data_IF_703386442249
#
_entry.id   IF_703386442249
#
_cell.length_a   1.000
_cell.length_b   1.000
_cell.length_c   1.000
_cell.angle_alpha   90.00
_cell.angle_beta   90.00
_cell.angle_gamma   90.00
#
_symmetry.space_group_name_H-M   'P 1'
#
loop_
_entity.id
_entity.type
_entity.pdbx_description
1 polymer ?
#
# COMPACT_ATOMS: atom_id res chain seq x y z
N UNK A 1 -18.81 -69.83 -10.88
CA UNK A 1 -19.53 -69.28 -10.19
C UNK A 1 -19.03 -68.89 -9.50
N UNK A 2 -19.40 -67.42 -9.31
CA UNK A 2 -18.87 -66.11 -7.92
C UNK A 2 -17.72 -66.35 -6.94
N UNK A 3 -17.09 -64.97 -6.67
CA UNK A 3 -16.81 -64.38 -5.66
C UNK A 3 -15.50 -64.03 -5.62
N UNK A 4 -14.69 -62.71 -6.63
CA UNK A 4 -13.46 -61.56 -5.98
C UNK A 4 -14.43 -60.50 -5.59
N UNK A 5 -14.19 -60.62 -3.80
CA UNK A 5 -14.16 -59.57 -3.11
C UNK A 5 -12.95 -58.51 -3.12
N UNK A 6 -13.86 -57.25 -3.31
CA UNK A 6 -12.74 -56.34 -3.50
C UNK A 6 -13.45 -55.21 -3.00
N UNK A 7 -12.15 -55.30 -1.25
CA UNK A 7 -11.90 -54.17 -0.65
C UNK A 7 -12.05 -52.68 -0.77
N UNK A 8 -12.76 -51.76 -0.94
CA UNK A 8 -12.40 -50.57 -1.17
C UNK A 8 -11.86 -49.57 0.10
N UNK A 9 -10.97 -48.99 0.01
CA UNK A 9 -10.56 -48.36 0.79
C UNK A 9 -10.99 -46.99 0.72
N UNK A 10 -12.17 -46.78 1.13
CA UNK A 10 -12.33 -45.52 0.99
C UNK A 10 -11.57 -44.32 1.90
N UNK A 11 -10.37 -43.34 0.50
CA UNK A 11 -9.74 -42.38 1.43
C UNK A 11 -10.41 -41.52 0.67
N UNK A 12 -11.36 -40.84 2.15
CA UNK A 12 -11.97 -39.46 2.59
C UNK A 12 -10.68 -38.47 2.25
N UNK A 13 -11.20 -37.79 1.11
CA UNK A 13 -9.83 -36.32 0.69
C UNK A 13 -10.94 -35.41 1.51
N UNK A 14 -10.89 -35.02 2.39
CA UNK A 14 -11.39 -33.74 3.32
C UNK A 14 -11.09 -32.78 2.85
N UNK A 15 -11.32 -31.77 1.34
CA UNK A 15 -11.65 -30.72 0.86
C UNK A 15 -12.09 -29.76 1.91
N UNK A 16 -10.73 -28.94 2.64
CA UNK A 16 -11.02 -28.04 3.19
C UNK A 16 -10.74 -26.67 2.35
N UNK A 17 -12.51 -26.37 2.21
CA UNK A 17 -12.59 -24.83 1.65
C UNK A 17 -11.95 -23.75 2.49
N UNK A 18 -10.57 -23.24 2.51
CA UNK A 18 -10.83 -22.20 3.07
C UNK A 18 -11.63 -20.90 2.82
N UNK A 19 -12.71 -20.78 3.55
CA UNK A 19 -13.53 -19.37 3.04
C UNK A 19 -12.04 -18.20 3.44
N UNK A 20 -12.67 -17.39 2.32
CA UNK A 20 -12.13 -16.12 2.62
C UNK A 20 -13.13 -14.74 3.23
N UNK A 21 -12.67 -14.24 4.31
CA UNK A 21 -13.35 -13.21 4.65
C UNK A 21 -13.35 -12.09 4.33
N UNK A 22 -15.24 -12.18 4.33
CA UNK A 22 -15.62 -10.98 3.26
C UNK A 22 -16.59 -9.71 4.29
N UNK A 23 -15.50 -8.47 4.36
CA UNK A 23 -16.07 -7.40 5.38
C UNK A 23 -17.29 -6.65 4.82
N UNK A 24 -17.96 -6.23 5.50
CA UNK A 24 -19.13 -5.14 4.55
C UNK A 24 -18.75 -3.62 5.71
N UNK A 25 -18.86 -2.83 4.26
CA UNK A 25 -18.01 -1.69 4.34
C UNK A 25 -19.41 -0.35 4.10
N UNK A 26 -19.57 0.36 5.25
CA UNK A 26 -20.76 1.50 4.72
C UNK A 26 -19.47 2.47 5.07
N UNK A 27 -20.39 3.12 4.21
CA UNK A 27 -19.75 4.89 3.72
C UNK A 27 -19.91 6.08 4.19
N UNK A 28 -19.92 6.75 4.37
CA UNK A 28 -20.11 8.19 4.37
C UNK A 28 -19.09 9.68 3.98
N UNK A 29 -19.81 10.56 4.24
CA UNK A 29 -18.91 11.59 3.65
C UNK A 29 -17.60 12.06 4.63
N UNK A 30 -17.74 11.71 5.99
CA UNK A 30 -17.21 11.89 7.03
C UNK A 30 -16.94 10.93 7.59
N UNK A 31 -17.37 9.48 7.55
CA UNK A 31 -16.88 8.37 8.30
C UNK A 31 -17.05 6.71 7.16
N UNK A 32 -16.16 5.85 7.61
CA UNK A 32 -15.87 4.72 7.00
C UNK A 32 -16.60 3.57 8.09
N UNK A 33 -17.45 2.66 8.16
CA UNK A 33 -17.87 1.94 9.42
C UNK A 33 -17.90 0.61 8.40
N UNK A 34 -16.62 -0.60 8.77
CA UNK A 34 -16.65 -1.71 8.47
C UNK A 34 -16.92 -2.68 9.63
N UNK A 35 -17.75 -3.63 9.34
CA UNK A 35 -18.08 -5.04 10.12
C UNK A 35 -17.13 -5.79 9.51
N UNK A 36 -17.04 -6.72 10.33
CA UNK A 36 -15.71 -8.05 10.27
C UNK A 36 -16.79 -8.96 10.99
N UNK A 37 -16.90 -10.56 10.70
CA UNK A 37 -17.06 -11.49 12.06
C UNK A 37 -15.68 -11.85 12.33
N UNK A 38 -16.27 -12.16 13.38
CA UNK A 38 -15.85 -12.43 14.98
C UNK A 38 -15.97 -14.30 15.04
N UNK A 39 -15.00 -15.10 14.65
CA UNK A 39 -14.84 -16.39 14.43
C UNK A 39 -14.07 -16.98 15.79
N UNK A 40 -14.63 -18.38 16.63
CA UNK A 40 -13.77 -18.65 17.39
C UNK A 40 -12.44 -18.92 17.55
N UNK A 41 -11.97 -19.01 16.19
CA UNK A 41 -10.57 -19.04 15.73
C UNK A 41 -9.48 -17.72 15.78
N UNK A 42 -10.48 -16.94 15.65
CA UNK A 42 -10.15 -15.50 15.35
C UNK A 42 -8.72 -14.44 16.99
N UNK A 43 -7.51 -14.60 16.58
CA UNK A 43 -6.92 -13.84 17.91
C UNK A 43 -6.44 -12.58 18.36
N UNK A 44 -6.40 -11.65 17.00
CA UNK A 44 -6.89 -10.85 17.32
C UNK A 44 -7.13 -9.94 15.66
N UNK A 45 -7.60 -8.75 15.61
CA UNK A 45 -8.39 -8.10 14.61
C UNK A 45 -7.54 -6.55 14.70
N UNK A 46 -7.12 -5.83 14.17
CA UNK A 46 -6.20 -4.65 14.00
C UNK A 46 -5.81 -4.27 12.75
N UNK A 47 -6.02 -3.01 12.53
CA UNK A 47 -5.35 -2.35 11.52
C UNK A 47 -4.22 -2.19 11.27
N UNK A 48 -3.64 -2.66 9.66
CA UNK A 48 -2.47 -3.01 9.51
C UNK A 48 -1.30 -1.65 9.76
N UNK A 49 -0.03 -1.80 10.52
CA UNK A 49 0.71 -0.93 11.00
C UNK A 49 0.79 -0.48 12.47
N UNK A 50 -0.84 -0.78 12.53
CA UNK A 50 -1.31 -0.22 14.50
C UNK A 50 -1.80 -1.13 15.32
N UNK A 51 -1.23 -2.11 15.30
CA UNK A 51 -1.61 -3.61 16.86
C UNK A 51 -1.80 -2.65 18.09
N UNK A 52 -0.44 -2.39 17.99
CA UNK A 52 -0.24 -1.88 20.13
C UNK A 52 -0.32 -0.24 19.76
N UNK A 53 -1.40 0.86 19.14
CA UNK A 53 -1.42 2.06 18.67
C UNK A 53 -2.22 2.11 20.08
N UNK A 54 -1.96 3.31 20.70
CA UNK A 54 -2.44 3.40 21.76
C UNK A 54 -4.08 4.25 21.83
N UNK A 55 -4.69 4.56 20.67
CA UNK A 55 -5.56 5.73 20.35
C UNK A 55 -7.23 4.34 19.81
N UNK A 56 -7.96 4.80 21.09
CA UNK A 56 -9.09 3.24 21.05
C UNK A 56 -9.91 3.88 19.53
N UNK A 57 -9.92 5.15 19.03
CA UNK A 57 -10.82 4.97 17.70
C UNK A 57 -10.15 4.45 16.67
N UNK A 58 -9.23 4.13 16.78
CA UNK A 58 -8.24 2.80 15.71
C UNK A 58 -8.52 1.24 15.74
N UNK A 59 -9.18 0.84 17.43
CA UNK A 59 -9.34 -0.22 17.69
C UNK A 59 -10.99 -0.70 16.90
N UNK A 60 -11.38 -2.04 17.05
CA UNK A 60 -12.04 -2.57 16.60
C UNK A 60 -13.25 -2.58 18.31
N UNK A 61 -14.47 -1.82 17.99
CA UNK A 61 -15.49 -2.13 19.22
C UNK A 61 -16.16 -3.03 18.69
N UNK A 62 -16.04 -4.06 19.99
CA UNK A 62 -16.17 -5.72 19.97
C UNK A 62 -17.47 -5.64 20.42
N UNK A 63 -19.04 -6.03 19.69
CA UNK A 63 -20.24 -6.26 20.40
C UNK A 63 -20.34 -7.35 20.98
N UNK A 64 -19.94 -8.30 22.27
CA UNK A 64 -20.24 -8.97 22.48
C UNK A 64 -21.63 -9.91 23.03
N UNK A 65 -22.61 -9.22 21.83
CA UNK A 65 -23.58 -10.30 21.66
C UNK A 65 -23.79 -10.22 20.30
N UNK A 66 -23.53 -9.76 19.43
CA UNK A 66 -23.36 -9.98 17.46
C UNK A 66 -21.95 -10.86 17.27
N UNK A 67 -21.01 -10.77 17.86
CA UNK A 67 -20.29 -11.59 17.79
C UNK A 67 -19.07 -10.84 16.03
N UNK A 68 -19.29 -9.65 15.99
CA UNK A 68 -18.75 -8.55 15.19
C UNK A 68 -18.23 -7.57 15.54
N UNK A 69 -16.80 -7.69 14.92
CA UNK A 69 -15.72 -6.58 15.09
C UNK A 69 -15.98 -5.01 14.13
N UNK A 70 -16.30 -4.52 14.79
CA UNK A 70 -16.62 -2.84 13.68
C UNK A 70 -15.69 -1.92 13.97
N UNK A 71 -15.57 -1.50 13.22
CA UNK A 71 -14.31 -0.32 13.16
C UNK A 71 -15.09 0.97 12.53
N UNK A 72 -14.95 2.32 13.37
CA UNK A 72 -15.47 3.46 12.41
C UNK A 72 -14.48 4.45 12.91
N UNK A 73 -14.17 4.33 11.66
CA UNK A 73 -12.68 5.11 10.93
C UNK A 73 -13.19 6.78 10.52
N UNK A 74 -12.57 7.69 10.57
CA UNK A 74 -12.91 9.07 10.08
C UNK A 74 -12.18 9.46 9.01
N UNK A 75 -12.84 9.93 8.48
CA UNK A 75 -12.31 10.19 6.95
C UNK A 75 -11.99 11.54 6.71
N UNK A 76 -12.58 12.51 7.90
CA UNK A 76 -12.24 13.96 7.86
C UNK A 76 -10.76 13.85 7.81
N UNK A 77 -10.41 13.87 9.34
CA UNK A 77 -8.62 13.23 9.76
C UNK A 77 -8.26 12.28 9.15
N UNK A 78 -8.18 11.76 8.36
CA UNK A 78 -7.64 10.03 7.57
C UNK A 78 -6.66 9.81 8.40
N UNK A 79 -5.87 10.92 8.35
CA UNK A 79 -4.59 10.72 9.20
C UNK A 79 -4.26 9.85 10.69
N UNK A 80 -5.24 9.72 10.94
CA UNK A 80 -5.39 9.72 12.96
C UNK A 80 -5.43 8.11 12.85
N UNK A 81 -5.78 6.89 11.82
CA UNK A 81 -5.60 5.70 12.00
C UNK A 81 -5.16 5.03 10.83
N UNK A 82 -4.27 5.97 9.81
CA UNK A 82 -3.72 5.60 8.90
C UNK A 82 -4.28 5.12 7.68
N UNK A 83 -5.14 6.18 7.44
CA UNK A 83 -5.96 5.78 6.40
C UNK A 83 -5.51 6.05 5.13
N UNK A 84 -5.52 5.46 3.65
CA UNK A 84 -4.29 6.43 2.74
C UNK A 84 -5.72 7.07 2.28
N UNK A 85 -5.52 8.19 1.25
CA UNK A 85 -6.55 8.85 0.44
C UNK A 85 -5.94 8.80 -0.98
N UNK A 86 -6.59 8.40 -1.84
CA UNK A 86 -6.33 8.61 -3.46
C UNK A 86 -7.23 9.76 -3.79
N UNK A 87 -6.73 10.92 -4.74
CA UNK A 87 -7.45 11.88 -5.21
C UNK A 87 -7.17 11.94 -7.02
N UNK A 88 -8.41 11.34 -7.68
CA UNK A 88 -8.50 11.51 -9.34
C UNK A 88 -8.30 13.31 -9.45
N UNK A 89 -7.05 14.02 -10.50
CA UNK A 89 -7.73 15.11 -10.41
C UNK A 89 -8.39 15.34 -11.82
N UNK A 90 -8.84 14.09 -12.27
CA UNK A 90 -9.06 14.02 -14.39
C UNK A 90 -11.38 13.73 -13.96
N UNK A 91 -11.13 13.37 -12.52
CA UNK A 91 -12.38 12.80 -12.77
C UNK A 91 -12.49 13.23 -10.89
N UNK A 92 -12.05 14.56 -10.03
CA UNK A 92 -12.20 14.18 -8.78
C UNK A 92 -12.65 13.52 -7.80
N UNK A 93 -12.39 12.56 -8.07
CA UNK A 93 -13.22 11.14 -7.35
C UNK A 93 -12.16 10.76 -6.36
N UNK A 94 -12.61 10.64 -5.23
CA UNK A 94 -11.95 10.35 -3.78
C UNK A 94 -11.99 9.36 -3.47
N UNK A 95 -11.02 8.61 -3.32
CA UNK A 95 -11.64 7.07 -3.10
C UNK A 95 -10.67 6.61 -1.96
N UNK A 96 -10.96 5.96 -0.47
CA UNK A 96 -10.18 6.02 0.86
C UNK A 96 -9.57 4.25 0.76
N UNK A 97 -8.66 3.77 1.41
CA UNK A 97 -8.44 2.91 1.52
C UNK A 97 -7.55 2.43 2.83
N UNK A 98 -7.96 1.02 3.53
CA UNK A 98 -7.12 0.87 4.27
C UNK A 98 -7.21 -1.00 4.81
N UNK A 99 -5.94 -1.43 5.50
CA UNK A 99 -5.42 -2.60 5.40
C UNK A 99 -6.00 -3.23 6.75
N UNK A 100 -6.81 -4.10 6.93
CA UNK A 100 -7.02 -4.93 7.91
C UNK A 100 -6.26 -5.83 8.37
N UNK A 101 -5.64 -6.52 9.29
CA UNK A 101 -4.92 -7.95 9.72
C UNK A 101 -5.95 -8.75 10.55
N UNK A 102 -5.70 -9.83 10.55
CA UNK A 102 -6.56 -10.75 10.94
C UNK A 102 -5.60 -11.82 11.26
N UNK A 103 -5.75 -11.89 12.74
CA UNK A 103 -4.40 -13.06 13.16
C UNK A 103 -5.07 -13.99 13.61
N UNK A 104 -5.39 -15.32 13.26
CA UNK A 104 -5.79 -16.48 13.80
C UNK A 104 -5.25 -17.27 14.61
N UNK A 105 -5.81 -17.76 16.01
CA UNK A 105 -5.01 -18.84 16.56
C UNK A 105 -4.54 -20.18 16.27
N UNK A 106 -3.94 -20.23 15.25
CA UNK A 106 -3.63 -21.62 14.73
C UNK A 106 -2.16 -21.98 15.06
N UNK A 107 -1.51 -23.29 14.50
CA UNK A 107 0.11 -23.60 15.05
C UNK A 107 0.91 -23.27 14.17
N UNK A 108 0.25 -22.58 13.02
CA UNK A 108 1.18 -21.91 12.36
C UNK A 108 0.30 -20.75 12.18
N UNK A 109 1.09 -19.55 12.46
CA UNK A 109 0.96 -18.10 12.36
C UNK A 109 0.47 -17.84 11.10
N UNK A 110 -0.95 -17.72 11.05
CA UNK A 110 -1.66 -17.60 9.89
C UNK A 110 -2.40 -15.88 9.96
N UNK A 111 -1.60 -15.18 8.96
CA UNK A 111 -2.56 -13.57 9.22
C UNK A 111 -3.55 -13.32 7.44
N UNK A 112 -4.44 -12.84 7.90
CA UNK A 112 -5.15 -12.73 6.61
C UNK A 112 -5.93 -11.07 6.59
N UNK A 113 -5.04 -10.18 5.09
CA UNK A 113 -4.88 -8.96 5.22
C UNK A 113 -6.20 -8.96 4.14
N UNK A 114 -7.39 -8.12 4.48
CA UNK A 114 -8.49 -7.55 4.19
C UNK A 114 -8.27 -6.34 3.84
N UNK A 115 -8.55 -5.93 2.31
CA UNK A 115 -8.36 -4.25 1.83
C UNK A 115 -9.72 -3.65 2.37
N UNK A 116 -10.31 -2.85 2.46
CA UNK A 116 -11.40 -2.39 2.50
C UNK A 116 -10.90 -0.57 1.77
N UNK A 117 -12.26 -0.29 0.77
CA UNK A 117 -12.13 0.58 0.19
C UNK A 117 -13.53 1.09 -0.22
N UNK A 118 -13.81 2.76 -0.13
CA UNK A 118 -14.68 3.57 0.10
C UNK A 118 -14.32 5.05 -0.89
N UNK A 119 -15.30 4.57 -2.07
CA UNK A 119 -15.26 5.84 -3.06
C UNK A 119 -16.64 6.86 -2.90
N UNK A 120 -15.92 7.86 -2.56
CA UNK A 120 -16.91 9.22 -2.65
C UNK A 120 -16.73 10.07 -3.81
N UNK A 121 -17.74 10.21 -4.76
CA UNK A 121 -18.09 10.74 -5.88
C UNK A 121 -18.55 12.15 -4.94
N UNK A 122 -18.31 13.42 -5.97
CA UNK A 122 -18.61 14.37 -5.84
C UNK A 122 -20.06 14.30 -6.55
N UNK A 123 -21.23 14.63 -5.70
CA UNK A 123 -22.69 14.95 -6.35
C UNK A 123 -22.95 16.38 -6.57
N UNK A 124 -22.57 16.52 -8.35
CA UNK A 124 -22.50 17.65 -9.02
C UNK A 124 -23.20 16.90 -10.27
N UNK A 125 -24.09 16.52 -10.55
CA UNK A 125 -24.99 15.89 -11.74
C UNK A 125 -26.46 16.06 -11.47
N UNK A 126 -27.03 17.21 -11.24
CA UNK A 126 -28.36 16.90 -11.73
C UNK A 126 -28.42 16.64 -13.02
N UNK A 127 -28.27 15.67 -13.30
CA UNK A 127 -28.84 14.64 -14.78
C UNK A 127 -30.03 15.16 -15.09
N UNK A 128 -30.22 16.40 -15.23
CA UNK A 128 -31.48 16.67 -15.97
C UNK A 128 -31.23 16.14 -17.11
N UNK A 129 -32.21 14.71 -17.17
CA UNK A 129 -32.65 14.06 -18.26
C UNK A 129 -33.29 14.82 -18.94
N UNK A 130 -33.40 15.90 -20.28
CA UNK A 130 -33.68 16.34 -21.64
C UNK A 130 -34.33 15.38 -21.79
N UNK A 131 -35.39 14.55 -22.01
CA UNK A 131 -36.44 13.77 -22.52
C UNK A 131 -36.79 13.88 -24.04
N UNK A 132 -36.40 15.20 -24.56
CA UNK A 132 -36.91 15.55 -26.28
C UNK A 132 -35.76 15.90 -26.47
N UNK A 133 -35.47 14.98 -27.92
CA UNK A 133 -34.43 15.29 -28.66
C UNK A 133 -35.24 16.37 -29.36
N UNK A 134 -34.14 17.19 -29.79
CA UNK A 134 -34.48 18.36 -31.02
C UNK A 134 -35.47 17.79 -31.88
N UNK A 135 -36.46 18.34 -32.68
CA UNK A 135 -37.48 18.51 -33.39
C UNK A 135 -36.56 17.89 -35.04
N UNK A 136 -36.57 16.63 -35.51
CA UNK A 136 -35.17 16.85 -36.68
C UNK A 136 -34.51 15.85 -36.53
N UNK A 137 -34.41 15.15 -35.10
CA UNK A 137 -33.34 14.24 -34.99
C UNK A 137 -34.02 12.56 -34.99
N UNK A 138 -33.03 12.30 -36.10
CA UNK A 138 -32.92 11.27 -36.73
C UNK A 138 -32.31 10.38 -36.39
N UNK A 139 -32.23 9.33 -35.30
CA UNK A 139 -31.50 8.22 -35.15
C UNK A 139 -31.09 7.32 -36.37
N UNK A 140 -30.00 7.37 -36.73
CA UNK A 140 -29.59 6.12 -37.71
C UNK A 140 -29.52 4.88 -37.01
N UNK A 141 -30.31 4.38 -37.94
CA UNK A 141 -30.84 2.82 -37.69
C UNK A 141 -30.02 1.73 -37.64
N UNK A 142 -28.45 2.11 -37.36
CA UNK A 142 -27.36 1.54 -37.74
C UNK A 142 -25.99 2.33 -37.47
N UNK A 143 -25.72 2.41 -36.35
CA UNK A 143 -24.39 3.27 -35.69
C UNK A 143 -23.19 1.82 -35.67
N UNK A 144 -22.81 1.25 -36.69
CA UNK A 144 -21.81 0.40 -36.58
C UNK A 144 -20.60 1.28 -35.87
N UNK A 145 -20.34 1.12 -34.74
CA UNK A 145 -19.11 1.64 -34.35
C UNK A 145 -18.53 0.18 -34.13
N UNK A 146 -17.40 0.25 -35.10
CA UNK A 146 -16.16 -0.93 -35.36
C UNK A 146 -15.33 -0.52 -34.08
N UNK A 147 -16.00 -1.34 -33.06
CA UNK A 147 -15.00 -1.82 -32.04
C UNK A 147 -13.83 -0.70 -31.03
N UNK A 148 -14.62 0.56 -30.40
CA UNK A 148 -13.91 1.25 -29.87
C UNK A 148 -14.14 0.52 -28.41
N UNK A 149 -12.62 0.02 -28.27
CA UNK A 149 -12.85 -0.82 -26.62
C UNK A 149 -11.97 0.41 -25.70
N UNK A 150 -12.76 1.12 -25.08
CA UNK A 150 -12.05 1.92 -24.24
C UNK A 150 -12.08 1.00 -22.98
N UNK A 151 -11.05 0.85 -22.60
CA UNK A 151 -10.41 0.13 -21.89
C UNK A 151 -10.01 1.33 -20.90
N UNK A 152 -10.46 1.32 -19.32
CA UNK A 152 -10.29 2.27 -18.40
C UNK A 152 -9.04 1.83 -17.18
N UNK A 153 -8.11 2.61 -17.52
CA UNK A 153 -6.90 2.16 -16.60
C UNK A 153 -6.84 2.28 -14.79
N UNK A 154 -6.87 1.53 -14.87
CA UNK A 154 -6.91 0.96 -12.91
C UNK A 154 -6.78 2.10 -11.97
N UNK A 155 -7.03 2.13 -10.84
CA UNK A 155 -7.32 3.30 -9.69
C UNK A 155 -5.68 2.49 -9.28
N UNK A 156 -4.36 3.27 -9.00
CA UNK A 156 -3.66 3.51 -8.65
C UNK A 156 -3.45 2.37 -7.01
N UNK A 157 -3.17 1.33 -6.53
CA UNK A 157 -2.94 1.01 -5.58
C UNK A 157 -0.84 0.97 -4.76
N UNK A 158 -1.46 1.70 -4.07
CA UNK A 158 0.48 1.66 -3.54
C UNK A 158 0.66 0.48 -2.16
N UNK A 159 2.00 -0.19 -1.86
CA UNK A 159 2.25 -0.36 -0.90
C UNK A 159 3.49 0.70 -0.13
N UNK A 160 3.63 0.78 0.88
CA UNK A 160 4.50 1.59 1.90
C UNK A 160 5.46 0.25 2.69
N UNK A 161 6.74 0.49 2.97
CA UNK A 161 7.43 -0.48 3.25
C UNK A 161 8.16 -0.23 4.44
N UNK A 162 9.05 -0.35 5.53
CA UNK A 162 10.73 -0.54 5.87
C UNK A 162 11.17 -1.28 6.07
N UNK A 163 12.31 -1.45 5.95
CA UNK A 163 13.58 -1.81 5.83
C UNK A 163 14.44 -1.72 7.07
N UNK A 164 14.93 -2.73 7.67
CA UNK A 164 16.31 -2.59 8.90
C UNK A 164 17.24 -3.59 8.20
N UNK A 165 18.11 -3.25 8.13
CA UNK A 165 19.63 -4.10 7.78
C UNK A 165 19.04 -5.32 6.42
N UNK A 166 18.61 -4.74 5.59
CA UNK A 166 17.66 -5.31 4.44
C UNK A 166 16.67 -6.26 4.40
N UNK A 167 15.94 -6.32 5.16
CA UNK A 167 14.76 -7.19 5.73
C UNK A 167 13.62 -6.14 6.08
N UNK A 168 12.28 -6.24 5.37
CA UNK A 168 11.11 -5.81 5.63
C UNK A 168 10.61 -6.06 6.78
N UNK A 169 10.62 -5.11 7.37
CA UNK A 169 9.58 -5.13 9.00
C UNK A 169 7.75 -5.10 8.71
N UNK A 170 7.38 -6.62 8.92
CA UNK A 170 6.10 -6.58 8.71
C UNK A 170 5.27 -6.40 10.31
N UNK A 171 4.99 -5.33 10.55
CA UNK A 171 4.35 -4.81 11.91
C UNK A 171 4.69 -3.85 12.63
N UNK A 172 4.79 -3.40 13.66
CA UNK A 172 5.38 -2.18 14.92
C UNK A 172 6.86 -1.99 14.64
N UNK A 173 7.35 -1.72 13.74
CA UNK A 173 8.97 -1.21 14.11
C UNK A 173 9.24 -0.74 15.38
N UNK A 174 9.60 -1.76 16.52
CA UNK A 174 10.26 -0.68 17.51
C UNK A 174 11.82 -1.00 17.13
N UNK A 175 12.40 0.64 16.80
CA UNK A 175 13.70 0.80 16.90
C UNK A 175 14.43 1.88 17.90
N UNK A 176 15.56 1.60 17.82
CA UNK A 176 16.03 2.17 19.19
C UNK A 176 16.71 4.33 18.02
N UNK A 177 16.82 5.06 18.51
CA UNK A 177 16.77 6.00 17.79
C UNK A 177 18.30 6.16 17.23
N UNK A 178 18.33 6.30 16.00
CA UNK A 178 20.16 6.92 15.36
C UNK A 178 20.00 5.45 14.56
N UNK A 179 18.68 4.62 14.32
CA UNK A 179 19.00 3.24 13.68
C UNK A 179 18.80 3.38 12.23
N UNK A 180 19.69 3.23 11.57
CA UNK A 180 19.51 3.27 9.96
C UNK A 180 18.34 2.57 9.39
N UNK A 181 17.67 3.35 8.70
CA UNK A 181 16.35 2.30 7.89
C UNK A 181 16.30 2.74 6.54
N UNK A 182 15.35 2.31 5.72
CA UNK A 182 15.22 2.16 4.56
C UNK A 182 13.67 2.62 4.16
N UNK A 183 13.48 3.30 4.01
CA UNK A 183 11.57 3.86 3.37
C UNK A 183 11.53 3.13 1.97
N UNK A 184 10.60 2.17 2.18
CA UNK A 184 9.98 1.84 0.41
C UNK A 184 8.56 2.47 -0.03
N UNK A 185 8.26 2.52 -1.40
CA UNK A 185 6.65 2.75 -1.72
C UNK A 185 7.24 2.29 -3.17
N UNK A 186 6.04 1.33 -3.27
CA UNK A 186 5.83 0.70 -4.62
C UNK A 186 4.35 1.14 -5.26
N UNK A 187 3.89 0.62 -6.59
CA UNK A 187 2.97 0.08 -7.32
C UNK A 187 2.60 -1.19 -7.02
N UNK A 188 1.32 -1.69 -7.20
CA UNK A 188 0.49 -3.06 -6.94
C UNK A 188 1.23 -3.32 -8.58
N UNK A 189 1.26 -4.77 -9.14
CA UNK A 189 1.61 -5.38 -10.35
C UNK A 189 0.92 -4.70 -11.45
N UNK A 190 -0.52 -4.41 -11.33
CA UNK A 190 -1.58 -3.94 -11.84
C UNK A 190 -1.46 -2.67 -12.38
N UNK A 191 -0.46 -1.60 -11.66
CA UNK A 191 -0.34 0.09 -11.78
C UNK A 191 1.06 -0.30 -12.13
N UNK A 192 1.87 -0.66 -11.75
CA UNK A 192 3.11 -0.45 -12.11
C UNK A 192 3.55 -0.41 -13.67
N UNK A 193 2.89 -0.92 -14.52
CA UNK A 193 2.87 -0.86 -16.07
C UNK A 193 2.59 0.17 -16.32
N UNK A 194 1.89 0.77 -15.93
CA UNK A 194 0.91 2.03 -16.63
C UNK A 194 1.40 3.59 -15.74
N UNK A 195 1.94 3.15 -14.11
CA UNK A 195 2.23 4.75 -13.56
C UNK A 195 3.64 4.56 -13.11
N UNK A 196 3.60 5.74 -12.58
CA UNK A 196 5.36 6.15 -11.91
C UNK A 196 4.65 7.21 -11.19
N UNK A 197 5.44 6.85 -10.13
CA UNK A 197 5.42 7.50 -8.69
C UNK A 197 6.50 8.47 -8.12
N UNK A 198 5.95 9.48 -7.74
CA UNK A 198 6.91 10.74 -7.00
C UNK A 198 6.55 11.11 -5.82
N UNK A 199 7.01 11.28 -4.58
CA UNK A 199 7.10 11.88 -3.64
C UNK A 199 6.97 13.47 -3.62
N UNK A 200 6.03 14.10 -3.20
CA UNK A 200 6.74 15.63 -3.46
C UNK A 200 6.35 16.37 -2.05
N UNK A 201 5.85 15.64 -0.71
CA UNK A 201 5.82 16.40 0.39
C UNK A 201 5.64 15.00 0.96
N UNK A 202 6.02 15.40 2.05
CA UNK A 202 6.62 14.80 3.81
C UNK A 202 6.36 15.51 5.06
N UNK A 203 6.09 15.24 5.84
CA UNK A 203 5.45 15.47 7.22
C UNK A 203 5.93 14.72 8.09
N UNK A 204 6.42 15.02 9.59
CA UNK A 204 6.95 14.16 10.39
C UNK A 204 5.82 14.66 11.45
N UNK A 205 4.86 13.84 12.00
CA UNK A 205 4.50 14.46 13.32
C UNK A 205 4.78 13.80 14.59
N UNK A 206 3.92 14.23 15.84
CA UNK A 206 4.46 13.43 17.11
C UNK A 206 2.98 12.82 17.78
N UNK A 207 2.02 12.56 16.77
CA UNK A 207 0.38 12.23 16.57
C UNK A 207 -0.15 13.48 17.17
N UNK A 208 0.22 14.65 17.64
CA UNK A 208 0.29 15.62 18.58
C UNK A 208 0.11 17.21 17.85
N UNK A 209 1.08 17.61 18.66
CA UNK A 209 0.87 19.73 17.81
C UNK A 209 2.31 19.53 16.94
N UNK A 210 3.42 18.92 17.52
CA UNK A 210 4.51 19.17 16.67
C UNK A 210 4.72 18.05 15.69
N UNK A 211 4.74 19.57 14.54
CA UNK A 211 5.06 18.78 13.16
C UNK A 211 6.25 19.15 12.18
N UNK A 212 6.98 18.80 11.65
CA UNK A 212 7.81 19.57 10.94
C UNK A 212 7.99 18.61 9.53
N UNK A 213 8.17 19.25 8.39
CA UNK A 213 8.33 19.05 7.27
C UNK A 213 10.08 18.51 6.92
N UNK A 214 9.85 17.47 6.34
CA UNK A 214 11.22 16.37 5.88
C UNK A 214 11.36 17.02 4.41
N UNK A 215 10.43 16.68 3.50
CA UNK A 215 10.68 16.71 2.18
C UNK A 215 9.73 17.52 1.75
N UNK A 216 9.92 18.77 0.97
CA UNK A 216 9.52 19.62 0.18
C UNK A 216 9.68 19.71 -0.96
N UNK A 217 8.88 20.24 -1.95
CA UNK A 217 8.47 19.52 -3.29
C UNK A 217 9.31 18.63 -3.99
N UNK A 218 9.45 17.36 -3.44
CA UNK A 218 10.27 16.17 -3.95
C UNK A 218 11.75 16.43 -2.91
N UNK A 219 12.40 17.57 -2.20
CA UNK A 219 13.81 17.68 -2.12
C UNK A 219 13.64 17.25 -0.76
N UNK A 220 14.59 16.81 0.08
CA UNK A 220 14.75 16.80 1.44
C UNK A 220 15.14 18.12 1.89
N UNK A 221 14.78 18.67 3.18
CA UNK A 221 15.42 19.50 3.99
C UNK A 221 16.67 19.26 4.41
N UNK A 222 16.37 18.17 5.14
CA UNK A 222 17.72 17.56 6.37
C UNK A 222 18.32 16.42 5.44
N UNK A 223 19.45 15.84 4.65
CA UNK A 223 20.20 15.04 3.62
C UNK A 223 20.19 14.22 5.02
N UNK A 224 20.91 14.68 5.99
CA UNK A 224 21.39 13.57 7.50
C UNK A 224 20.13 12.78 7.87
N UNK A 225 19.30 13.27 7.69
CA UNK A 225 18.51 12.95 8.98
C UNK A 225 17.39 12.00 7.54
N UNK A 226 17.02 12.16 6.62
CA UNK A 226 16.35 11.99 5.98
C UNK A 226 16.63 11.84 4.33
N UNK A 227 17.60 11.03 3.35
CA UNK A 227 17.61 10.80 2.06
C UNK A 227 16.75 11.24 1.08
N UNK A 228 17.20 12.01 -0.27
CA UNK A 228 15.76 11.82 -1.27
C UNK A 228 15.36 10.35 -1.77
N UNK A 229 14.54 10.21 -2.33
CA UNK A 229 13.59 9.23 -2.41
C UNK A 229 14.54 8.74 -3.99
N UNK A 230 14.94 8.00 -4.14
CA UNK A 230 15.97 7.25 -5.24
C UNK A 230 14.63 6.00 -5.91
N UNK A 231 14.45 5.95 -7.56
CA UNK A 231 14.06 5.17 -7.98
C UNK A 231 14.94 4.50 -9.51
N UNK A 232 14.63 3.38 -9.81
CA UNK A 232 15.36 3.08 -10.72
C UNK A 232 14.11 2.48 -12.26
N UNK A 233 13.09 2.57 -11.71
CA UNK A 233 12.29 2.39 -12.82
C UNK A 233 10.88 3.43 -12.54
N UNK A 234 10.71 3.80 -11.89
CA UNK A 234 9.64 4.56 -11.50
C UNK A 234 8.54 4.46 -10.77
N UNK A 235 8.42 2.74 -10.30
CA UNK A 235 7.46 2.40 -9.59
C UNK A 235 7.79 1.95 -8.64
N UNK A 236 9.17 2.00 -8.17
CA UNK A 236 9.52 1.82 -6.82
C UNK A 236 10.46 2.91 -6.32
N UNK A 237 10.00 3.51 -4.98
CA UNK A 237 10.69 4.29 -4.47
C UNK A 237 11.15 4.08 -2.87
N UNK A 238 12.53 4.15 -3.20
CA UNK A 238 13.59 4.28 -1.91
C UNK A 238 14.19 5.70 -1.11
N UNK A 239 14.27 5.64 -0.07
CA UNK A 239 14.84 6.80 0.32
C UNK A 239 15.54 6.01 1.99
N UNK A 240 16.85 6.18 2.15
CA UNK A 240 17.29 6.12 3.69
C UNK A 240 17.16 7.33 4.63
N UNK A 241 16.89 6.86 5.90
CA UNK A 241 16.47 7.54 7.40
C UNK A 241 16.86 7.17 8.40
N UNK A 242 17.37 7.81 9.41
CA UNK A 242 18.00 7.41 10.62
C UNK A 242 16.67 7.43 11.67
N UNK A 243 15.93 6.69 12.46
CA UNK A 243 15.26 6.78 13.06
C UNK A 243 15.46 8.10 14.43
N UNK A 244 14.50 8.79 14.40
CA UNK A 244 14.45 9.90 15.00
C UNK A 244 13.24 9.92 16.16
N UNK A 245 13.16 10.72 17.04
CA UNK A 245 11.80 10.38 17.76
C UNK A 245 11.61 12.35 18.04
N UNK A 246 10.56 12.69 18.60
CA UNK A 246 10.03 14.10 19.56
C UNK A 246 10.18 13.58 20.86
N UNK A 247 11.00 14.59 21.67
CA UNK A 247 11.54 14.54 23.41
C UNK A 247 9.52 13.45 23.99
N UNK A 248 8.61 14.26 23.59
CA UNK A 248 7.35 13.67 24.27
C UNK A 248 6.37 13.08 23.62
N UNK A 249 6.69 12.57 22.75
CA UNK A 249 6.17 10.47 22.33
C UNK A 249 7.19 9.67 21.62
N UNK A 250 6.68 8.64 21.51
CA UNK A 250 7.35 7.57 21.61
C UNK A 250 7.37 6.77 19.86
N UNK A 251 5.65 7.09 19.68
CA UNK A 251 5.49 7.09 18.37
C UNK A 251 5.74 8.42 17.15
N UNK A 252 6.31 8.32 15.91
CA UNK A 252 6.29 8.78 15.11
C UNK A 252 5.75 8.85 13.83
N UNK A 253 5.05 9.79 13.63
CA UNK A 253 3.76 9.87 12.29
C UNK A 253 4.34 10.39 11.09
N UNK A 254 4.69 9.84 9.89
CA UNK A 254 4.73 10.00 8.57
C UNK A 254 3.71 10.01 8.02
N UNK A 255 3.52 11.73 7.58
CA UNK A 255 2.33 12.08 6.76
C UNK A 255 3.07 11.89 4.84
N UNK A 256 2.97 11.43 4.30
CA UNK A 256 3.65 11.61 2.33
C UNK A 256 2.16 11.54 1.87
N UNK A 257 3.02 12.97 0.80
CA UNK A 257 2.04 12.84 -0.53
C UNK A 257 2.72 12.76 -1.41
N UNK A 258 2.20 11.68 -2.12
CA UNK A 258 2.88 11.02 -3.48
C UNK A 258 1.74 11.41 -4.19
N UNK A 259 2.65 12.08 -5.67
CA UNK A 259 2.23 12.16 -7.10
C UNK A 259 2.12 10.79 -7.84
N UNK A 260 0.91 10.57 -8.77
CA UNK A 260 1.17 9.23 -10.00
C UNK A 260 1.00 10.11 -11.12
N UNK A 261 1.71 9.83 -11.71
CA UNK A 261 2.16 9.84 -13.44
C UNK A 261 1.65 8.81 -14.30
N UNK A 262 2.08 9.27 -15.62
CA UNK A 262 1.84 8.12 -16.82
C UNK A 262 3.73 7.59 -16.72
N UNK A 263 3.40 6.31 -16.63
CA UNK A 263 4.65 5.93 -16.90
C UNK A 263 5.84 6.51 -15.90
N UNK A 264 6.54 7.46 -16.26
CA UNK A 264 7.93 8.25 -15.34
C UNK A 264 8.01 8.99 -15.29
N UNK A 265 7.64 9.76 -13.52
CA UNK A 265 7.18 11.11 -13.50
C UNK A 265 8.45 12.10 -13.65
N UNK A 266 8.47 13.26 -13.95
CA UNK A 266 9.43 14.37 -14.25
C UNK A 266 9.27 15.04 -12.74
N UNK A 267 10.08 15.11 -11.99
CA UNK A 267 10.78 15.24 -10.46
C UNK A 267 11.59 16.49 -10.59
N UNK A 268 12.08 16.55 -9.73
CA UNK A 268 13.19 18.16 -9.17
C UNK A 268 14.17 17.72 -9.08
N UNK A 269 15.06 18.67 -9.81
CA UNK A 269 16.49 19.13 -9.78
C UNK A 269 16.56 19.79 -8.13
N UNK A 270 17.48 19.07 -7.13
CA UNK A 270 17.73 19.70 -6.04
C UNK A 270 18.83 20.59 -5.47
N UNK A 271 18.74 21.16 -4.72
CA UNK A 271 19.75 22.76 -4.83
C UNK A 271 20.88 21.66 -4.27
N UNK A 272 21.05 21.00 -3.84
CA UNK A 272 22.72 19.83 -3.80
C UNK A 272 23.42 19.30 -5.11
N UNK A 273 22.13 19.44 -6.07
CA UNK A 273 22.96 18.48 -7.69
C UNK A 273 22.15 17.23 -7.55
N UNK A 274 22.15 16.56 -6.65
CA UNK A 274 20.95 15.58 -6.46
C UNK A 274 19.62 15.45 -7.16
N UNK A 275 19.46 14.94 -8.08
CA UNK A 275 17.94 15.08 -8.91
C UNK A 275 17.21 13.94 -8.11
N UNK A 276 16.70 14.65 -7.32
CA UNK A 276 14.80 14.07 -6.97
C UNK A 276 14.25 13.95 -8.54
N UNK A 277 13.31 12.97 -8.34
CA UNK A 277 13.42 12.15 -9.51
C UNK A 277 12.11 13.21 -10.59
N UNK A 278 13.23 14.29 -11.11
CA UNK A 278 12.93 14.30 -12.48
C UNK A 278 13.44 15.77 -12.97
N UNK A 279 12.91 15.86 -14.06
CA UNK A 279 13.70 17.21 -15.05
C UNK A 279 12.58 18.11 -15.78
N UNK A 280 12.96 19.21 -15.11
CA UNK A 280 12.07 20.31 -15.57
C UNK A 280 12.82 20.79 -17.25
N UNK A 281 12.40 19.94 -18.51
CA UNK A 281 12.62 20.49 -19.64
C UNK A 281 11.84 21.28 -20.12
N UNK A 282 11.71 22.72 -20.01
CA UNK A 282 10.89 23.90 -20.79
C UNK A 282 9.70 23.45 -21.55
N UNK A 283 8.50 23.08 -21.01
CA UNK A 283 7.21 22.88 -21.60
C UNK A 283 6.38 24.24 -21.72
N UNK A 284 5.74 23.99 -23.06
CA UNK A 284 4.72 24.80 -23.83
C UNK A 284 3.67 24.86 -23.12
N UNK A 285 2.41 25.64 -22.88
CA UNK A 285 1.04 25.68 -21.80
C UNK A 285 0.25 24.71 -22.95
N UNK A 286 0.12 23.44 -22.54
CA UNK A 286 -1.05 22.95 -23.28
C UNK A 286 -1.29 21.83 -22.08
N UNK A 287 -3.08 22.22 -21.09
CA UNK A 287 -3.11 21.47 -20.53
C UNK A 287 -3.18 19.76 -20.59
N UNK A 288 -2.55 18.92 -19.73
CA UNK A 288 -3.31 19.24 -17.81
C UNK A 288 -2.01 19.84 -17.01
N UNK A 289 -2.54 20.39 -16.10
CA UNK A 289 -1.94 21.96 -15.17
C UNK A 289 -0.31 21.29 -14.56
N UNK A 290 -0.03 19.61 -14.49
CA UNK A 290 1.24 19.15 -14.31
C UNK A 290 1.09 17.89 -14.46
N UNK A 291 1.65 17.02 -15.57
CA UNK A 291 2.27 16.05 -15.98
C UNK A 291 2.43 14.54 -14.93
N UNK A 292 2.97 15.24 -13.62
CA UNK A 292 3.03 14.39 -12.89
C UNK A 292 1.67 14.14 -12.01
N UNK A 293 0.88 15.14 -12.11
CA UNK A 293 -0.30 15.08 -11.13
C UNK A 293 -1.60 14.69 -11.53
N UNK A 294 -1.69 13.33 -11.62
CA UNK A 294 -3.07 12.58 -12.08
C UNK A 294 -3.83 11.97 -11.17
N UNK A 295 -2.80 11.54 -10.35
CA UNK A 295 -2.92 10.62 -8.83
C UNK A 295 -2.34 11.67 -7.81
N UNK A 296 -3.07 12.03 -6.81
CA UNK A 296 -2.59 12.71 -5.57
C UNK A 296 -3.12 11.53 -4.20
N UNK A 297 -1.84 11.13 -3.92
CA UNK A 297 -2.20 9.95 -2.56
C UNK A 297 -1.48 10.30 -1.58
N UNK A 298 -2.20 10.45 -0.46
CA UNK A 298 -1.52 10.77 0.69
C UNK A 298 -1.91 9.70 1.42
N UNK A 299 -0.63 8.66 1.99
CA UNK A 299 -0.24 7.65 2.81
C UNK A 299 0.17 8.10 4.36
N UNK A 300 -0.03 6.98 5.09
CA UNK A 300 0.79 7.79 6.43
C UNK A 300 1.26 6.27 7.48
N UNK A 301 2.51 6.12 8.12
CA UNK A 301 3.29 5.53 8.34
C UNK A 301 3.45 5.37 9.68
N UNK A 302 3.31 4.59 10.67
CA UNK A 302 3.73 4.92 11.81
C UNK A 302 4.63 4.19 12.38
N UNK A 303 5.87 5.04 13.06
CA UNK A 303 6.85 3.58 14.04
C UNK A 303 7.21 4.32 15.06
N UNK A 304 7.45 3.20 15.96
CA UNK A 304 7.52 2.97 17.45
C UNK A 304 8.72 3.54 17.72
N UNK A 305 9.22 4.34 18.34
CA UNK A 305 11.06 4.80 19.26
C UNK A 305 10.86 4.66 20.29
N UNK A 306 11.65 3.78 20.59
CA UNK A 306 11.56 2.99 22.31
C UNK A 306 13.41 3.92 22.18
N UNK A 307 13.50 3.78 23.65
CA UNK A 307 14.94 3.40 24.06
C UNK A 307 14.87 2.39 24.88
N UNK A 308 15.36 1.23 23.87
CA UNK A 308 16.16 0.12 25.03
C UNK A 308 16.69 1.06 26.42
N UNK A 309 16.84 1.12 27.76
CA UNK A 309 17.23 1.12 28.41
C UNK A 309 16.97 1.52 29.77
N UNK A 310 16.89 0.61 30.99
CA UNK A 310 16.15 1.02 32.50
C UNK A 310 17.97 1.36 33.17
N UNK A 311 18.24 2.83 32.85
CA UNK A 311 19.37 3.24 33.48
C UNK A 311 19.03 4.42 33.67
N UNK A 312 19.77 4.76 35.26
CA UNK A 312 19.29 5.59 36.22
C UNK A 312 19.52 7.35 35.20
N UNK A 313 20.55 7.34 34.25
CA UNK A 313 20.87 8.28 33.77
C UNK A 313 20.39 8.96 32.38
N UNK A 314 19.16 8.81 32.25
CA UNK A 314 18.38 9.20 30.79
C UNK A 314 18.50 10.94 30.89
N UNK A 315 18.70 11.59 31.73
CA UNK A 315 18.43 12.80 31.55
C UNK A 315 19.88 13.72 30.69
N UNK A 316 20.60 13.15 30.94
CA UNK A 316 22.21 13.36 30.38
C UNK A 316 22.64 12.72 29.07
N UNK A 317 22.08 11.70 28.43
CA UNK A 317 21.81 10.97 27.21
C UNK A 317 21.17 11.96 26.60
N UNK A 318 19.89 12.23 27.09
CA UNK A 318 19.18 13.47 25.85
C UNK A 318 20.06 14.65 25.37
N UNK A 319 20.71 15.20 26.82
CA UNK A 319 21.30 16.24 26.00
C UNK A 319 22.11 15.97 25.29
N UNK A 320 22.84 15.07 24.82
CA UNK A 320 23.90 14.91 24.01
C UNK A 320 23.50 14.38 22.69
N UNK A 321 22.25 13.58 22.82
CA UNK A 321 21.59 13.21 21.50
C UNK A 321 20.44 13.92 21.01
N UNK A 322 19.91 15.39 21.48
CA UNK A 322 19.27 16.13 21.20
C UNK A 322 20.10 16.88 19.84
N UNK A 323 18.82 17.38 18.53
CA UNK A 323 19.18 18.19 17.90
C UNK A 323 18.33 19.17 17.64
N UNK A 324 18.72 20.26 17.30
CA UNK A 324 17.39 21.23 17.20
C UNK A 324 17.64 21.59 15.84
N UNK A 325 16.15 21.52 15.00
CA UNK A 325 15.80 21.55 13.71
C UNK A 325 14.31 22.30 13.64
N UNK A 326 14.67 23.15 12.93
CA UNK A 326 13.51 24.44 12.79
C UNK A 326 12.48 24.73 14.14
N UNK A 327 13.57 25.03 15.33
CA UNK A 327 13.32 25.44 16.20
C UNK A 327 12.33 24.16 17.74
N UNK A 328 12.59 22.91 16.62
CA UNK A 328 11.95 21.79 17.52
C UNK A 328 12.81 21.10 17.83
N UNK A 329 12.99 20.48 19.05
CA UNK A 329 14.01 19.06 19.40
C UNK A 329 13.98 18.18 19.09
N UNK A 330 14.47 17.30 18.63
CA UNK A 330 14.90 15.74 17.69
C UNK A 330 15.67 15.15 18.61
N UNK A 331 15.43 13.96 18.82
CA UNK A 331 16.48 12.56 19.24
C UNK A 331 16.71 12.04 18.55
N UNK A 332 18.33 11.78 17.93
CA UNK A 332 18.40 10.98 16.69
C UNK A 332 19.84 10.10 16.77
N UNK A 333 19.92 9.66 18.37
CA UNK A 333 21.00 8.46 18.92
C UNK A 333 22.36 9.30 18.97
N UNK A 334 23.41 8.63 19.07
CA UNK A 334 24.70 9.16 19.00
C UNK A 334 25.09 8.90 17.45
N UNK A 335 26.01 9.77 17.12
CA UNK A 335 26.76 9.51 15.76
C UNK A 335 28.15 8.24 16.91
N UNK A 336 28.40 6.77 15.86
CA UNK A 336 29.54 6.86 16.42
C UNK A 336 30.20 7.15 15.12
N UNK A 337 31.18 7.72 15.18
CA UNK A 337 32.49 8.54 14.50
C UNK A 337 32.06 7.10 12.82
N UNK A 338 32.44 7.39 11.85
CA UNK A 338 33.01 7.09 10.73
C UNK A 338 34.32 6.24 10.91
N UNK A 339 34.16 5.26 11.54
CA UNK A 339 35.62 4.51 10.57
C UNK A 339 35.96 2.90 10.26
N UNK A 340 35.95 2.73 8.92
CA UNK A 340 36.38 1.66 8.36
C UNK A 340 35.14 1.08 7.51
N UNK A 341 34.85 2.11 6.15
CA UNK A 341 35.08 1.29 4.97
C UNK A 341 36.63 1.29 4.34
N UNK A 342 36.79 -0.09 4.58
CA UNK A 342 38.49 -0.38 3.52
C UNK A 342 37.68 -0.53 2.20
N UNK A 343 37.80 0.52 1.32
CA UNK A 343 37.95 0.13 0.24
C UNK A 343 39.03 -1.58 -0.70
N UNK A 344 38.53 -1.88 -1.10
CA UNK A 344 38.98 -3.25 -1.63
C UNK A 344 38.37 -2.78 -3.20
N UNK A 345 39.45 -2.19 -3.90
CA UNK A 345 39.44 -2.07 -5.60
C UNK A 345 39.56 -3.37 -5.80
N UNK A 346 38.69 -4.23 -6.95
CA UNK A 346 38.48 -4.68 -8.07
C UNK A 346 37.66 -4.48 -8.55
N UNK A 347 38.40 -4.32 -10.32
CA UNK A 347 37.71 -4.33 -11.38
C UNK A 347 38.28 -5.57 -12.20
N UNK A 348 37.69 -5.51 -13.59
CA UNK A 348 36.74 -6.57 -13.74
C UNK A 348 36.79 -7.50 -14.68
N UNK A 349 37.02 -8.76 -15.09
CA UNK A 349 36.62 -9.54 -16.42
C UNK A 349 35.69 -10.14 -16.60
N UNK A 350 34.79 -10.10 -17.80
CA UNK A 350 34.46 -10.80 -19.05
C UNK A 350 33.08 -12.21 -18.28
N UNK A 351 31.74 -11.55 -18.58
CA UNK A 351 30.88 -12.49 -19.15
C UNK A 351 30.07 -12.42 -19.73
N UNK A 352 30.08 -13.20 -21.44
CA UNK A 352 29.13 -12.83 -22.53
C UNK A 352 28.09 -12.91 -22.41
N UNK A 353 27.80 -11.69 -23.66
CA UNK A 353 26.58 -11.06 -24.21
C UNK A 353 25.50 -12.74 -24.92
N UNK A 354 24.92 -13.03 -24.52
CA UNK A 354 23.78 -13.46 -25.55
C UNK A 354 22.22 -12.78 -25.76
N UNK A 355 22.29 -12.82 -26.81
CA UNK A 355 21.35 -12.56 -27.59
C UNK A 355 20.00 -13.25 -28.21
N UNK A 356 18.76 -12.66 -27.09
CA UNK A 356 17.50 -12.48 -28.10
C UNK A 356 17.49 -14.27 -28.52
N UNK A 357 15.82 -14.38 -28.21
CA UNK A 357 14.39 -15.11 -29.26
C UNK A 357 13.24 -14.88 -28.63
N UNK A 358 12.38 -14.35 -29.28
CA UNK A 358 10.93 -13.81 -28.66
C UNK A 358 10.38 -14.99 -29.32
N UNK A 359 9.40 -15.71 -28.55
CA UNK A 359 7.83 -16.76 -29.10
C UNK A 359 6.78 -15.89 -28.82
N UNK A 360 6.14 -15.56 -29.98
CA UNK A 360 4.75 -14.77 -29.64
C UNK A 360 4.02 -16.31 -29.88
N UNK A 361 2.70 -16.23 -28.85
CA UNK A 361 1.83 -17.10 -29.42
C UNK A 361 0.50 -16.75 -28.67
N UNK A 362 -0.67 -16.17 -28.98
CA UNK A 362 -1.40 -15.55 -28.72
C UNK A 362 -3.14 -16.46 -28.46
N UNK A 363 -3.85 -16.35 -27.67
CA UNK A 363 -5.34 -16.88 -27.22
C UNK A 363 -5.67 -16.94 -26.11
N UNK A 364 -6.43 -17.25 -24.92
CA UNK A 364 -7.71 -16.60 -24.78
C UNK A 364 -8.22 -15.71 -23.66
N UNK A 365 -9.37 -14.60 -23.54
CA UNK A 365 -9.56 -14.14 -22.42
C UNK A 365 -10.69 -14.52 -21.76
N UNK A 366 -10.48 -14.99 -20.83
CA UNK A 366 -11.51 -15.41 -19.39
C UNK A 366 -11.47 -14.92 -17.98
N UNK A 367 -12.08 -13.57 -17.33
CA UNK A 367 -12.05 -13.21 -16.09
C UNK A 367 -12.12 -14.42 -15.29
N UNK A 368 -10.76 -13.65 -14.23
CA UNK A 368 -10.79 -14.89 -12.75
C UNK A 368 -10.97 -13.94 -11.51
N UNK A 369 -12.41 -14.36 -10.98
CA UNK A 369 -12.54 -14.24 -9.88
C UNK A 369 -11.91 -15.39 -9.56
N UNK A 370 -11.67 -15.58 -8.06
CA UNK A 370 -10.87 -16.56 -7.52
C UNK A 370 -11.93 -17.58 -7.09
N UNK A 371 -12.20 -18.03 -7.31
CA UNK A 371 -13.59 -19.48 -6.79
C UNK A 371 -12.78 -21.14 -7.76
N UNK A 372 -11.66 -21.18 -7.04
CA UNK A 372 -11.58 -22.81 -8.22
C UNK A 372 -12.87 -23.62 -7.33
N UNK A 373 -13.29 -24.17 -8.42
CA UNK A 373 -14.80 -24.94 -8.50
C UNK A 373 -13.98 -26.35 -8.89
N UNK A 374 -13.71 -26.75 -8.54
CA UNK A 374 -12.87 -28.14 -9.20
C UNK A 374 -13.49 -29.28 -8.38
N UNK A 375 -14.75 -29.53 -8.39
CA UNK A 375 -15.54 -30.67 -8.23
C UNK A 375 -16.90 -30.93 -9.18
N UNK A 376 -16.80 -30.93 -9.99
CA UNK A 376 -17.89 -31.53 -11.76
C UNK A 376 -17.36 -32.40 -12.32
N UNK A 377 -15.81 -32.10 -12.86
CA UNK A 377 -14.76 -33.09 -13.32
C UNK A 377 -14.74 -34.13 -13.29
N UNK A 378 -14.56 -34.33 -12.08
CA UNK A 378 -13.97 -35.59 -11.56
C UNK A 378 -14.89 -36.38 -11.58
N UNK A 379 -16.68 -36.47 -11.29
CA UNK A 379 -17.54 -37.07 -10.98
C UNK A 379 -18.34 -37.41 -12.39
N UNK A 380 -18.21 -37.17 -13.61
CA UNK A 380 -18.30 -37.16 -14.69
C UNK A 380 -17.26 -38.16 -15.44
N UNK A 381 -16.19 -37.86 -14.98
CA UNK A 381 -14.87 -39.07 -15.24
C UNK A 381 -15.10 -40.51 -14.94
N UNK A 382 -15.35 -40.35 -13.60
CA UNK A 382 -15.17 -41.36 -12.69
C UNK A 382 -16.85 -42.27 -12.54
N UNK A 383 -17.67 -41.14 -13.31
CA UNK A 383 -18.98 -42.12 -14.04
C UNK A 383 -19.21 -42.59 -14.86
N UNK A 384 -17.92 -42.25 -15.92
CA UNK A 384 -18.18 -43.24 -17.34
C UNK A 384 -17.26 -44.21 -17.55
N UNK A 385 -15.47 -44.18 -15.89
CA UNK A 385 -15.33 -45.34 -16.09
C UNK A 385 -15.87 -46.07 -14.90
N UNK A 386 -16.90 -46.14 -14.55
CA UNK A 386 -17.87 -47.15 -13.89
C UNK A 386 -18.92 -47.61 -15.01
N UNK A 387 -19.18 -47.12 -15.51
CA UNK A 387 -19.91 -47.69 -16.71
C UNK A 387 -19.60 -48.36 -17.84
N UNK A 388 -18.01 -48.55 -17.85
CA UNK A 388 -17.11 -49.64 -18.78
C UNK A 388 -16.41 -50.71 -18.10
N UNK A 389 -17.17 -50.31 -16.55
CA UNK A 389 -16.03 -51.06 -15.72
C UNK A 389 -17.61 -52.67 -15.22
N UNK A 390 -18.50 -52.33 -15.59
CA UNK A 390 -20.08 -52.75 -15.67
C UNK A 390 -20.58 -53.69 -16.22
#
# INVERSE_FOLDING_TARGET
MFCVVAVFYILGLITGSTAKVEPKVECTSNTMRIELPITSMTKSIYLHGLKDYPKFACKPQIDETSSLAVFQLNLTNFYECGITRVINHLTDKIVYYKTIVIDYDSKIQQEELVKVKCSILPLNHTVTKRNVLPAGFEEPQDLMITNSITTHAPVPVLGVGVRQGGKLVTGELNVSPGTPLQMEIFLDKNSSVIYGLLVTHMQVTDTNTQEETIIYNGCTVDPFLFENFNTVDGDFLTAKFKAFKFPESTYVQFKCTVNVCLDKCQGVECSDGQIGYGRKRREIPSLPADPNKIFEITITSFIKVNYDDESENFESLFKNQTKIYNNKKFIVGNEMDKRFYKTVEESPSNLEIMKLMEEEKITSVIADNSAVRNSAMFVLLMGIILRLLL
#
